data_IF_898404861600
#
_entry.id   IF_898404861600
#
_cell.length_a   1.000
_cell.length_b   1.000
_cell.length_c   1.000
_cell.angle_alpha   90.00
_cell.angle_beta   90.00
_cell.angle_gamma   90.00
#
_symmetry.space_group_name_H-M   'P 1'
#
loop_
_entity.id
_entity.type
_entity.pdbx_description
1 polymer ?
#
# COMPACT_ATOMS: atom_id res chain seq x y z
N UNK A 1 -17.30 36.59 -17.35
CA UNK A 1 -16.00 36.54 -16.52
C UNK A 1 -15.99 35.52 -15.63
N UNK A 2 -16.82 36.14 -14.41
CA UNK A 2 -17.04 35.28 -13.29
C UNK A 2 -17.74 33.38 -13.16
N UNK A 3 -18.58 33.02 -14.33
CA UNK A 3 -19.00 31.80 -14.94
C UNK A 3 -17.98 31.28 -15.06
N UNK A 4 -16.78 31.42 -15.96
CA UNK A 4 -15.64 30.43 -16.48
C UNK A 4 -14.85 30.49 -15.38
N UNK A 5 -14.42 31.28 -14.70
CA UNK A 5 -13.98 31.10 -12.69
C UNK A 5 -14.45 29.96 -12.33
N UNK A 6 -15.45 30.17 -12.57
CA UNK A 6 -16.69 28.69 -11.29
C UNK A 6 -15.90 27.30 -12.05
N UNK A 7 -16.11 27.34 -13.14
CA UNK A 7 -16.05 25.93 -14.10
C UNK A 7 -14.73 25.78 -14.03
N UNK A 8 -13.79 26.48 -13.82
CA UNK A 8 -12.06 25.92 -13.88
C UNK A 8 -12.09 25.58 -12.54
N UNK A 9 -12.63 25.63 -11.88
CA UNK A 9 -12.65 25.81 -10.10
C UNK A 9 -12.96 24.01 -9.81
N UNK A 10 -14.46 23.81 -10.21
CA UNK A 10 -14.99 22.32 -10.58
C UNK A 10 -14.27 21.73 -11.56
N UNK A 11 -13.55 21.75 -12.52
CA UNK A 11 -12.89 20.80 -13.10
C UNK A 11 -11.49 20.60 -12.51
N UNK A 12 -11.18 21.70 -11.54
CA UNK A 12 -9.51 20.92 -11.11
C UNK A 12 -10.12 19.67 -9.89
N UNK A 13 -10.97 20.21 -9.41
CA UNK A 13 -12.01 19.15 -8.13
C UNK A 13 -12.11 17.39 -8.87
N UNK A 14 -12.19 17.43 -9.96
CA UNK A 14 -12.51 16.26 -11.15
C UNK A 14 -11.06 15.86 -11.18
N UNK A 15 -10.14 16.51 -11.12
CA UNK A 15 -8.89 15.32 -11.94
C UNK A 15 -8.32 15.44 -10.37
N UNK A 16 -8.36 15.77 -9.20
CA UNK A 16 -7.71 15.14 -8.12
C UNK A 16 -7.17 14.36 -7.93
N UNK A 17 -5.97 14.17 -8.10
CA UNK A 17 -4.77 12.74 -8.29
C UNK A 17 -5.18 12.02 -6.52
N UNK A 18 -6.00 10.59 -7.01
CA UNK A 18 -6.93 9.92 -5.98
C UNK A 18 -5.86 9.52 -5.26
N UNK A 19 -5.43 10.08 -3.81
CA UNK A 19 -4.62 9.50 -3.29
C UNK A 19 -5.18 8.03 -2.61
N UNK A 20 -5.98 7.38 -3.01
CA UNK A 20 -6.45 6.09 -2.99
C UNK A 20 -5.70 5.11 -4.31
N UNK A 21 -4.53 5.61 -5.02
CA UNK A 21 -3.89 4.85 -5.96
C UNK A 21 -2.49 5.08 -5.84
N UNK A 22 -1.80 5.71 -4.78
CA UNK A 22 -0.39 6.39 -4.44
C UNK A 22 -0.21 4.56 -4.15
N UNK A 23 0.96 4.44 -3.82
CA UNK A 23 2.06 3.02 -4.05
C UNK A 23 2.19 3.13 -2.09
N UNK A 24 1.89 4.86 -1.21
CA UNK A 24 2.19 4.95 -0.34
C UNK A 24 0.52 4.31 0.63
N UNK A 25 -0.69 4.93 -0.53
CA UNK A 25 -1.38 4.16 0.24
C UNK A 25 -2.08 2.23 -0.11
N UNK A 26 -1.87 1.62 -1.26
CA UNK A 26 -1.31 0.14 -0.98
C UNK A 26 -0.56 -0.17 -0.32
N UNK A 27 0.56 0.62 -0.04
CA UNK A 27 1.26 0.35 1.36
C UNK A 27 0.70 -0.05 2.93
N UNK A 28 0.04 1.23 3.30
CA UNK A 28 -0.85 1.47 4.11
C UNK A 28 -2.21 0.43 4.31
N UNK A 29 -2.45 0.38 3.60
CA UNK A 29 -3.76 -0.76 3.38
C UNK A 29 -3.30 -2.40 3.13
N UNK A 30 -1.88 -2.76 2.73
CA UNK A 30 -1.14 -3.79 2.36
C UNK A 30 -1.19 -4.28 4.38
N UNK A 31 -0.31 -3.07 5.15
CA UNK A 31 -0.29 -3.37 6.58
C UNK A 31 -1.56 -3.41 7.52
N UNK A 32 -2.92 -2.69 6.80
CA UNK A 32 -4.47 -2.76 7.54
C UNK A 32 -4.43 -4.41 7.30
N UNK A 33 -4.50 -5.24 6.18
CA UNK A 33 -5.14 -6.18 5.85
C UNK A 33 -4.51 -7.55 6.44
N UNK A 34 -2.54 -7.44 7.13
CA UNK A 34 -2.18 -7.89 7.28
C UNK A 34 -1.81 -7.74 8.69
N UNK A 35 -2.42 -6.77 9.37
CA UNK A 35 -2.33 -6.67 10.58
C UNK A 35 -3.87 -7.29 11.26
N UNK A 36 -5.19 -7.18 10.70
CA UNK A 36 -6.09 -7.85 10.10
C UNK A 36 -5.92 -9.28 10.51
N UNK A 37 -5.21 -9.84 9.76
CA UNK A 37 -4.60 -11.32 9.82
C UNK A 37 -4.51 -11.56 11.04
N UNK A 38 -2.72 -10.79 11.47
CA UNK A 38 -2.47 -11.01 12.78
C UNK A 38 -3.41 -11.36 13.98
N UNK A 39 -4.85 -10.33 14.02
CA UNK A 39 -5.58 -9.89 15.05
C UNK A 39 -6.09 -11.68 14.92
N UNK A 40 -6.21 -12.30 13.92
CA UNK A 40 -6.88 -13.89 14.03
C UNK A 40 -6.45 -15.23 14.65
N UNK A 41 -4.85 -14.80 14.26
CA UNK A 41 -4.13 -15.70 15.32
C UNK A 41 -4.10 -15.61 17.16
N UNK A 42 -3.71 -17.06 17.16
CA UNK A 42 -3.81 -17.39 18.71
C UNK A 42 -3.15 -16.19 19.23
N UNK A 43 -3.25 -16.15 20.94
CA UNK A 43 -2.44 -14.99 21.74
C UNK A 43 -0.90 -14.92 21.60
N UNK A 44 -0.49 -16.47 21.54
CA UNK A 44 0.59 -16.58 21.59
C UNK A 44 1.57 -16.23 20.38
N UNK A 45 1.31 -16.02 19.09
CA UNK A 45 1.90 -15.67 17.76
C UNK A 45 1.41 -14.24 17.49
N UNK A 46 0.53 -13.65 17.96
CA UNK A 46 -0.54 -12.44 17.54
C UNK A 46 1.03 -11.27 17.61
N UNK A 47 1.13 -11.80 18.84
CA UNK A 47 2.47 -10.21 19.37
C UNK A 47 3.26 -10.43 18.40
N UNK A 48 3.81 -11.89 18.30
CA UNK A 48 5.18 -11.63 17.13
C UNK A 48 4.91 -11.46 16.29
N UNK A 49 3.15 -11.85 15.57
CA UNK A 49 3.52 -11.44 14.54
C UNK A 49 3.11 -9.99 14.07
N UNK A 50 2.87 -8.62 15.25
CA UNK A 50 2.04 -7.52 15.20
C UNK A 50 3.89 -6.82 14.84
N UNK A 51 4.54 -7.02 15.96
CA UNK A 51 6.03 -6.98 16.44
C UNK A 51 6.44 -6.86 14.62
N UNK A 52 6.46 -7.47 13.57
CA UNK A 52 7.46 -7.87 12.79
C UNK A 52 7.00 -6.63 11.34
N UNK A 53 5.60 -6.49 11.90
CA UNK A 53 4.75 -5.39 11.06
C UNK A 53 5.16 -3.76 11.01
N UNK A 54 6.31 -3.66 11.79
CA UNK A 54 6.12 -2.07 12.18
C UNK A 54 7.12 -0.90 11.01
N UNK A 55 6.75 -0.03 10.56
CA UNK A 55 7.47 0.44 9.54
C UNK A 55 6.97 1.66 9.02
N UNK A 56 7.32 3.02 8.45
CA UNK A 56 6.93 3.68 7.81
C UNK A 56 6.60 3.08 5.99
N UNK A 57 6.17 3.73 5.09
CA UNK A 57 6.55 3.70 3.59
C UNK A 57 7.89 4.24 3.64
N UNK A 58 8.48 4.97 3.86
CA UNK A 58 9.78 5.64 3.65
C UNK A 58 11.19 4.74 3.86
N UNK A 59 10.72 3.89 5.30
CA UNK A 59 11.32 2.18 5.67
C UNK A 59 11.38 1.60 4.84
N UNK A 60 10.24 1.12 4.04
CA UNK A 60 10.00 -0.24 3.26
C UNK A 60 10.51 0.34 2.30
N UNK A 61 10.85 1.39 1.36
CA UNK A 61 11.73 1.72 0.06
C UNK A 61 13.11 2.03 0.54
N UNK A 62 13.85 2.19 1.99
CA UNK A 62 14.90 1.91 1.85
C UNK A 62 15.42 0.42 2.53
N UNK A 63 14.13 -0.31 2.97
CA UNK A 63 14.80 -2.07 3.12
C UNK A 63 14.85 -2.70 1.46
N UNK A 64 13.53 -2.13 0.92
CA UNK A 64 13.41 -2.68 -0.85
C UNK A 64 14.70 -2.11 -1.70
N UNK A 65 15.30 -1.07 -1.44
CA UNK A 65 16.87 -0.56 -1.61
C UNK A 65 18.07 -1.96 -1.36
N UNK A 66 18.01 -2.01 -0.13
CA UNK A 66 18.89 -2.81 0.31
C UNK A 66 18.70 -4.19 0.52
N UNK A 67 17.34 -5.07 0.02
CA UNK A 67 17.27 -6.56 -0.30
C UNK A 67 16.28 -6.52 -1.44
N UNK A 68 16.93 -6.20 -2.72
CA UNK A 68 16.89 -6.81 -4.45
C UNK A 68 17.95 -8.03 -4.03
N UNK A 69 17.04 -9.23 -4.07
CA UNK A 69 17.42 -10.58 -4.70
C UNK A 69 16.38 -10.34 -6.30
N UNK A 70 16.64 -10.65 -7.37
CA UNK A 70 16.05 -10.80 -8.86
C UNK A 70 14.64 -10.80 -8.55
N UNK A 71 14.12 -9.82 -9.12
CA UNK A 71 12.59 -10.26 -10.12
C UNK A 71 12.58 -11.45 -10.41
N UNK A 72 12.11 -12.34 -9.66
CA UNK A 72 11.36 -13.73 -10.30
C UNK A 72 9.71 -13.64 -10.17
N UNK A 73 8.95 -14.17 -10.48
CA UNK A 73 7.64 -14.36 -10.46
C UNK A 73 7.65 -15.53 -10.27
N UNK A 74 6.73 -15.35 -9.24
CA UNK A 74 6.68 -17.48 -9.14
C UNK A 74 5.00 -17.80 -9.58
N UNK A 75 5.30 -18.66 -10.50
CA UNK A 75 4.73 -19.44 -10.88
C UNK A 75 3.68 -19.32 -12.19
N UNK A 76 4.53 -19.45 -13.17
CA UNK A 76 3.38 -20.11 -14.45
C UNK A 76 4.12 -21.11 -13.94
N UNK A 77 3.49 -22.32 -13.74
CA UNK A 77 3.98 -23.76 -13.91
C UNK A 77 2.19 -24.26 -13.22
N UNK A 78 1.35 -24.58 -14.05
CA UNK A 78 0.42 -25.85 -14.13
C UNK A 78 0.35 -26.49 -15.46
N UNK A 79 0.84 -27.55 -15.79
CA UNK A 79 0.71 -28.31 -16.27
C UNK A 79 -0.74 -28.34 -16.99
N UNK A 80 -0.74 -28.04 -18.13
CA UNK A 80 -2.02 -29.23 -19.31
C UNK A 80 -1.58 -28.97 -20.51
#
# INVERSE_FOLDING_TARGET
MRIAILLLVLLQSACSYSPRNSDEWWYERMQRDHRSQCNQLPAQVKAQCLERQGGTYQEYLKQQKQQQPPTTPASESKNQ
#
